data_IF_357598971744
#
_entry.id   IF_357598971744
#
_cell.length_a   1.000
_cell.length_b   1.000
_cell.length_c   1.000
_cell.angle_alpha   90.00
_cell.angle_beta   90.00
_cell.angle_gamma   90.00
#
_symmetry.space_group_name_H-M   'P 1'
#
loop_
_entity.id
_entity.type
_entity.pdbx_description
1 polymer ?
#
# COMPACT_ATOMS: atom_id res chain seq x y z
N UNK A 1 -0.02 13.73 11.37
CA UNK A 1 0.67 14.06 9.57
C UNK A 1 -0.21 13.20 8.64
N UNK A 2 -1.01 14.07 7.59
CA UNK A 2 -2.34 13.22 7.03
C UNK A 2 -1.78 11.90 6.18
N UNK A 3 -0.85 12.01 5.46
CA UNK A 3 0.05 10.86 5.13
C UNK A 3 0.04 9.62 5.79
N UNK A 4 0.25 9.68 7.49
CA UNK A 4 0.19 8.40 7.99
C UNK A 4 -1.40 7.56 8.33
N UNK A 5 -2.66 8.24 7.69
CA UNK A 5 -3.22 7.44 7.33
C UNK A 5 -3.27 6.93 5.87
N UNK A 6 -1.97 6.95 5.16
CA UNK A 6 -2.14 5.90 3.89
C UNK A 6 -2.86 3.99 4.23
N UNK A 7 -3.61 3.49 2.97
CA UNK A 7 -4.16 2.43 3.39
C UNK A 7 -2.93 1.61 2.75
N UNK A 8 -2.67 0.14 3.81
CA UNK A 8 -1.31 -0.57 3.47
C UNK A 8 -2.48 -1.67 2.24
N UNK A 9 -1.87 -2.02 1.14
CA UNK A 9 -2.19 -3.18 0.16
C UNK A 9 -1.23 -4.28 0.58
N UNK A 10 -1.67 -5.20 1.72
CA UNK A 10 -1.46 -6.66 1.70
C UNK A 10 -2.18 -7.88 1.29
N UNK A 11 -1.58 -8.77 1.36
CA UNK A 11 -1.92 -10.31 0.82
C UNK A 11 -1.39 -11.39 1.47
N UNK A 12 -2.36 -12.40 2.14
CA UNK A 12 -1.82 -13.41 3.14
C UNK A 12 -1.14 -14.43 2.27
N UNK A 13 -1.32 -14.21 0.72
CA UNK A 13 -0.62 -15.50 0.07
C UNK A 13 0.53 -14.93 -1.38
N UNK A 14 0.84 -15.69 -1.86
CA UNK A 14 1.88 -14.68 -2.84
C UNK A 14 1.13 -13.71 -3.66
N UNK A 15 1.82 -12.34 -3.33
CA UNK A 15 1.68 -11.87 -4.18
C UNK A 15 1.40 -11.55 -6.08
N UNK A 16 1.79 -12.25 -6.53
CA UNK A 16 1.72 -12.21 -7.88
C UNK A 16 0.70 -12.98 -8.23
N UNK A 17 0.15 -14.47 -7.23
CA UNK A 17 -0.59 -15.51 -7.45
C UNK A 17 -1.67 -14.56 -7.05
N UNK A 18 -1.96 -13.95 -5.66
CA UNK A 18 -3.71 -12.96 -5.10
C UNK A 18 -3.58 -11.97 -6.85
N UNK A 19 -2.42 -11.24 -6.95
CA UNK A 19 -3.12 -10.21 -7.95
C UNK A 19 -3.67 -10.67 -9.36
N UNK A 20 -3.33 -11.93 -9.80
CA UNK A 20 -3.00 -12.57 -10.65
C UNK A 20 -4.97 -13.10 -10.87
N UNK A 21 -5.57 -13.34 -9.35
CA UNK A 21 -6.76 -14.05 -9.07
C UNK A 21 -7.56 -12.97 -8.90
N UNK A 22 -7.22 -11.80 -8.54
CA UNK A 22 -8.26 -10.63 -8.43
C UNK A 22 -8.42 -9.90 -9.74
N UNK A 23 -7.73 -9.52 -10.52
CA UNK A 23 -7.83 -9.01 -12.06
C UNK A 23 -8.57 -9.73 -12.55
N UNK A 24 -8.75 -11.58 -12.53
CA UNK A 24 -9.21 -12.37 -13.38
C UNK A 24 -10.64 -12.30 -12.78
N UNK A 25 -10.68 -12.16 -11.24
CA UNK A 25 -12.09 -12.32 -10.66
C UNK A 25 -12.83 -11.26 -11.18
N UNK A 26 -12.57 -9.32 -10.82
CA UNK A 26 -12.98 -8.79 -11.17
C UNK A 26 -13.41 -8.71 -12.65
N UNK A 27 -13.19 -8.85 -13.41
CA UNK A 27 -12.77 -8.91 -15.42
C UNK A 27 -14.72 -9.99 -15.34
N UNK A 28 -14.31 -10.83 -14.78
CA UNK A 28 -15.27 -11.83 -15.01
C UNK A 28 -16.72 -11.32 -13.89
N UNK A 29 -16.69 -10.74 -13.13
CA UNK A 29 -17.58 -10.09 -12.31
C UNK A 29 -18.32 -8.96 -13.41
N UNK A 30 -17.56 -8.10 -13.90
CA UNK A 30 -18.00 -6.74 -15.11
C UNK A 30 -18.30 -7.76 -15.86
N UNK A 31 -18.11 -9.09 -16.60
CA UNK A 31 -18.54 -9.60 -17.58
C UNK A 31 -20.33 -10.17 -17.45
N UNK A 32 -20.08 -10.33 -16.05
CA UNK A 32 -21.65 -11.79 -15.29
C UNK A 32 -22.38 -10.46 -15.38
N UNK A 33 -22.06 -9.22 -15.26
CA UNK A 33 -23.13 -8.18 -15.18
C UNK A 33 -23.78 -7.37 -16.76
N UNK A 34 -23.04 -7.61 -17.42
CA UNK A 34 -23.86 -7.04 -18.89
C UNK A 34 -24.65 -7.69 -19.53
N UNK A 35 -25.63 -6.87 -19.67
CA UNK A 35 -26.89 -7.78 -20.49
C UNK A 35 -26.60 -8.70 -21.65
N UNK A 36 -27.32 -10.02 -21.77
CA UNK A 36 -26.93 -10.99 -22.25
C UNK A 36 -27.45 -10.06 -23.91
N UNK A 37 -26.59 -10.29 -24.67
CA UNK A 37 -26.50 -9.47 -26.00
C UNK A 37 -25.35 -8.33 -26.44
N UNK A 38 -25.09 -7.99 -25.94
CA UNK A 38 -23.77 -7.26 -25.31
C UNK A 38 -22.61 -7.90 -25.51
N UNK A 39 -22.57 -8.99 -24.68
CA UNK A 39 -21.77 -10.36 -24.63
C UNK A 39 -20.99 -10.52 -25.80
N UNK A 40 -21.79 -10.42 -27.10
CA UNK A 40 -21.08 -10.77 -28.20
C UNK A 40 -20.06 -10.39 -29.22
N UNK A 41 -19.96 -9.13 -28.58
CA UNK A 41 -19.31 -8.05 -29.43
C UNK A 41 -17.99 -8.00 -28.80
N UNK A 42 -17.69 -8.35 -27.47
CA UNK A 42 -16.55 -7.30 -26.93
C UNK A 42 -16.09 -8.75 -25.59
N UNK A 43 -16.45 -9.97 -25.87
CA UNK A 43 -15.48 -10.80 -24.91
C UNK A 43 -14.24 -11.06 -25.00
N UNK A 44 -13.35 -11.81 -24.44
CA UNK A 44 -12.18 -12.54 -23.86
C UNK A 44 -13.39 -13.44 -23.09
N UNK A 45 -13.40 -14.86 -23.36
CA UNK A 45 -14.02 -15.59 -22.30
C UNK A 45 -13.31 -15.53 -21.07
N UNK A 46 -14.88 -15.89 -20.07
CA UNK A 46 -14.67 -16.60 -18.67
C UNK A 46 -13.49 -17.13 -18.78
N UNK A 47 -12.49 -16.93 -17.97
CA UNK A 47 -11.09 -17.69 -17.54
C UNK A 47 -11.27 -17.88 -15.95
N UNK A 48 -10.82 -19.35 -15.59
CA UNK A 48 -10.65 -19.78 -14.19
C UNK A 48 -9.36 -20.24 -14.40
N UNK A 49 -8.42 -20.04 -14.91
CA UNK A 49 -7.30 -20.53 -14.89
C UNK A 49 -6.53 -20.23 -13.89
N UNK A 50 -6.30 -18.62 -13.08
CA UNK A 50 -5.66 -18.47 -11.73
C UNK A 50 -6.51 -18.68 -10.66
N UNK A 51 -8.11 -18.99 -10.66
CA UNK A 51 -8.41 -19.73 -9.69
C UNK A 51 -8.77 -20.88 -9.33
N UNK A 52 -8.01 -21.68 -10.91
CA UNK A 52 -7.60 -22.97 -10.15
C UNK A 52 -5.89 -23.17 -9.31
N UNK A 53 -5.17 -22.00 -9.98
CA UNK A 53 -4.32 -22.28 -9.38
C UNK A 53 -3.74 -21.67 -8.27
N UNK A 54 -5.17 -20.73 -7.53
CA UNK A 54 -5.26 -20.22 -6.42
C UNK A 54 -6.21 -21.20 -5.14
N UNK A 55 -6.74 -22.22 -5.55
CA UNK A 55 -7.27 -23.19 -5.30
C UNK A 55 -6.39 -24.60 -4.68
N UNK A 56 -5.40 -24.59 -5.81
CA UNK A 56 -4.22 -25.71 -5.42
C UNK A 56 -3.35 -25.20 -4.28
N UNK A 57 -3.43 -23.90 -4.66
CA UNK A 57 -2.34 -23.40 -3.56
C UNK A 57 -3.09 -23.08 -1.90
N UNK A 58 -4.33 -23.34 -1.72
CA UNK A 58 -4.70 -23.35 -0.67
C UNK A 58 -5.24 -24.28 -0.33
N UNK A 59 -5.27 -25.85 -0.92
CA UNK A 59 -5.50 -27.04 -0.75
C UNK A 59 -4.11 -27.60 -0.19
N UNK A 60 -2.63 -27.01 -0.55
CA UNK A 60 -1.76 -27.53 -0.18
C UNK A 60 -0.73 -26.80 1.06
N UNK A 61 -1.23 -25.53 1.09
CA UNK A 61 -0.69 -24.73 2.53
C UNK A 61 -1.75 -24.26 3.73
N UNK A 62 -2.77 -24.21 3.52
CA UNK A 62 -3.93 -24.19 4.66
C UNK A 62 -4.93 -25.37 4.64
N UNK A 63 -5.39 -26.14 3.90
CA UNK A 63 -5.88 -26.80 3.80
C UNK A 63 -5.61 -28.68 4.28
N UNK A 64 -4.24 -28.72 3.94
CA UNK A 64 -3.66 -30.26 4.21
C UNK A 64 -4.17 -30.92 5.02
N UNK A 65 -4.85 -30.89 6.34
CA UNK A 65 -5.79 -31.45 7.36
C UNK A 65 -6.82 -31.47 7.37
N UNK A 66 -7.42 -30.98 6.52
CA UNK A 66 -9.08 -31.24 6.32
C UNK A 66 -9.64 -32.05 5.19
N UNK A 67 -8.63 -33.12 4.71
CA UNK A 67 -9.31 -34.29 3.11
C UNK A 67 -10.08 -34.94 3.63
N UNK A 68 -10.73 -34.95 4.57
CA UNK A 68 -12.09 -36.01 5.05
C UNK A 68 -13.45 -35.72 4.61
N UNK A 69 -13.49 -34.27 4.32
CA UNK A 69 -15.08 -34.14 4.17
C UNK A 69 -15.48 -33.80 2.67
N UNK A 70 -16.43 -34.36 2.69
CA UNK A 70 -17.53 -34.27 1.24
C UNK A 70 -17.64 -32.86 0.60
N UNK A 71 -17.26 -31.70 1.04
CA UNK A 71 -17.85 -30.26 1.37
C UNK A 71 -16.63 -29.67 1.20
N UNK A 72 -14.94 -29.78 0.83
CA UNK A 72 -14.00 -29.34 0.71
C UNK A 72 -13.78 -28.07 -0.37
N UNK A 73 -14.84 -28.61 -1.65
CA UNK A 73 -14.10 -27.84 -2.61
C UNK A 73 -15.48 -26.67 -2.65
N UNK A 74 -16.52 -26.74 -2.27
CA UNK A 74 -17.67 -26.02 -1.79
C UNK A 74 -17.22 -24.51 -1.16
N UNK A 75 -16.10 -25.53 0.86
CA UNK A 75 -15.36 -24.42 1.28
C UNK A 75 -14.59 -23.85 0.41
N UNK A 76 -13.57 -24.45 -0.20
CA UNK A 76 -12.03 -23.41 -0.89
C UNK A 76 -12.84 -21.99 -2.12
N UNK A 77 -14.35 -23.18 -2.51
CA UNK A 77 -14.58 -21.93 -3.65
C UNK A 77 -15.20 -21.01 -3.01
N UNK A 78 -16.29 -20.99 -1.99
CA UNK A 78 -16.78 -19.60 -1.12
C UNK A 78 -15.45 -18.49 -0.41
N UNK A 79 -14.34 -19.41 0.23
CA UNK A 79 -13.71 -19.09 0.53
C UNK A 79 -12.53 -17.78 -0.52
N UNK A 80 -12.41 -18.76 -1.44
CA UNK A 80 -11.97 -18.02 -3.12
C UNK A 80 -12.58 -16.39 -2.97
N UNK A 81 -13.83 -16.43 -3.44
CA UNK A 81 -14.93 -15.77 -3.59
C UNK A 81 -14.76 -14.68 -2.71
N UNK A 82 -14.57 -15.11 -0.88
CA UNK A 82 -14.60 -13.78 -0.24
C UNK A 82 -13.39 -13.20 0.03
N UNK A 83 -12.42 -14.10 -0.27
CA UNK A 83 -11.23 -13.24 -0.26
C UNK A 83 -11.00 -12.29 -1.46
N UNK A 84 -11.33 -12.72 -2.63
CA UNK A 84 -11.29 -12.12 -3.58
C UNK A 84 -12.16 -10.60 -3.79
N UNK A 85 -13.28 -10.35 -3.32
CA UNK A 85 -14.10 -9.47 -3.08
C UNK A 85 -13.13 -8.76 -1.79
N UNK A 86 -12.90 -9.47 -0.74
CA UNK A 86 -12.36 -8.62 0.35
C UNK A 86 -11.11 -7.34 -0.57
N UNK A 87 -10.56 -8.46 -1.39
CA UNK A 87 -8.75 -7.63 -1.47
C UNK A 87 -9.30 -6.87 -2.80
N UNK A 88 -10.15 -7.22 -3.62
CA UNK A 88 -10.75 -6.11 -4.32
C UNK A 88 -11.44 -4.66 -3.96
N UNK A 89 -12.20 -4.72 -2.78
CA UNK A 89 -12.45 -3.83 -1.64
C UNK A 89 -11.37 -2.95 -1.45
N UNK A 90 -9.99 -4.44 -0.40
CA UNK A 90 -8.86 -3.82 0.15
C UNK A 90 -8.24 -2.43 -0.91
N UNK A 91 -8.00 -3.23 -1.94
CA UNK A 91 -7.53 -2.50 -3.45
C UNK A 91 -7.95 -0.76 -3.75
N UNK A 92 -9.68 -0.59 -4.19
CA UNK A 92 -10.45 0.40 -4.37
C UNK A 92 -10.10 1.08 -2.86
N UNK A 93 -10.40 0.57 -1.96
CA UNK A 93 -10.27 1.45 -0.41
C UNK A 93 -8.67 1.87 -0.81
N UNK A 94 -7.89 1.46 -1.10
CA UNK A 94 -6.41 1.95 -1.25
C UNK A 94 -6.20 3.48 -2.52
N UNK A 95 -6.80 2.62 -3.61
CA UNK A 95 -7.11 3.96 -4.59
C UNK A 95 -7.57 5.56 -4.26
N UNK A 96 -8.98 5.09 -3.50
CA UNK A 96 -9.49 6.16 -2.84
C UNK A 96 -8.50 7.08 -1.97
N UNK A 97 -8.08 6.34 -1.05
CA UNK A 97 -7.28 7.00 -0.08
C UNK A 97 -6.70 7.66 -0.18
N UNK A 98 -5.29 7.20 -1.60
CA UNK A 98 -4.39 7.76 -2.32
C UNK A 98 -4.87 8.96 -3.38
N UNK A 99 -5.78 8.94 -3.81
CA UNK A 99 -6.14 10.01 -4.46
C UNK A 99 -6.74 11.84 -3.56
N UNK A 100 -7.06 11.22 -2.02
CA UNK A 100 -7.57 11.72 -1.27
C UNK A 100 -6.14 12.38 -0.64
N UNK A 101 -5.11 11.55 -0.23
CA UNK A 101 -3.48 12.06 -0.03
C UNK A 101 -2.77 12.56 -1.37
N UNK A 102 -3.50 12.55 -2.54
CA UNK A 102 -2.53 13.44 -3.35
C UNK A 102 -3.47 15.11 -3.13
N UNK A 103 -4.13 15.40 -2.85
CA UNK A 103 -5.22 16.36 -2.86
C UNK A 103 -4.19 17.32 -1.47
N UNK A 104 -3.65 16.43 -0.67
CA UNK A 104 -3.21 17.30 0.87
C UNK A 104 -1.58 18.35 0.08
N UNK A 105 -2.41 19.47 0.46
CA UNK A 105 -1.35 20.62 0.43
C UNK A 105 0.18 20.54 1.00
N UNK A 106 1.55 20.65 0.42
CA UNK A 106 2.55 20.64 1.05
C UNK A 106 3.47 22.34 1.86
N UNK A 107 1.83 23.38 0.90
CA UNK A 107 2.28 24.89 1.36
C UNK A 107 3.09 25.33 2.43
N UNK A 108 2.37 24.97 3.67
CA UNK A 108 2.77 25.01 5.16
C UNK A 108 4.22 24.35 5.34
N UNK A 109 4.50 23.12 4.68
CA UNK A 109 5.49 23.36 4.93
C UNK A 109 6.89 23.62 3.89
N UNK A 110 6.61 23.89 2.54
CA UNK A 110 7.29 24.77 1.64
C UNK A 110 7.60 26.17 2.57
N UNK A 111 6.72 26.99 3.01
CA UNK A 111 6.38 28.27 3.56
C UNK A 111 7.65 28.14 4.65
N UNK A 112 7.78 27.02 5.36
CA UNK A 112 7.97 26.61 7.01
C UNK A 112 9.75 26.33 6.59
N UNK A 113 9.99 25.68 5.40
CA UNK A 113 11.34 25.60 4.81
C UNK A 113 11.70 26.78 4.66
N UNK A 114 11.03 27.73 3.50
CA UNK A 114 11.63 29.07 3.02
C UNK A 114 11.67 30.06 4.47
N UNK A 115 11.38 29.98 5.26
CA UNK A 115 11.41 30.37 6.35
C UNK A 115 12.86 30.46 7.56
N UNK A 116 13.23 29.14 7.16
CA UNK A 116 14.30 29.18 7.71
C UNK A 116 15.66 29.52 7.00
N UNK A 117 15.55 30.08 6.19
CA UNK A 117 16.46 30.69 5.27
C UNK A 117 16.86 32.49 6.57
N UNK A 118 15.50 32.95 7.10
CA UNK A 118 15.66 33.85 7.62
C UNK A 118 16.20 33.63 9.02
N UNK A 119 16.20 32.49 10.08
CA UNK A 119 16.28 32.06 11.42
C UNK A 119 17.90 31.25 11.17
N UNK A 120 18.28 30.73 10.15
CA UNK A 120 19.52 30.08 10.08
C UNK A 120 20.50 30.15 9.37
N UNK A 121 21.31 31.18 9.89
CA UNK A 121 22.93 30.86 8.48
C UNK A 121 23.35 29.96 8.37
N UNK A 122 23.35 28.49 9.09
CA UNK A 122 24.17 27.23 9.12
C UNK A 122 23.81 26.89 8.38
N UNK A 123 24.25 26.24 6.98
CA UNK A 123 24.10 25.65 5.55
C UNK A 123 23.76 24.45 5.79
N UNK A 124 24.63 23.50 7.25
CA UNK A 124 24.45 22.35 7.24
C UNK A 124 23.39 21.78 8.06
N UNK A 125 22.87 22.73 8.94
CA UNK A 125 21.62 22.32 9.62
C UNK A 125 20.46 22.41 8.52
N UNK A 126 20.33 23.65 7.22
CA UNK A 126 19.27 23.48 6.37
C UNK A 126 19.53 22.62 5.70
N UNK A 127 20.36 21.93 5.24
CA UNK A 127 20.76 20.87 4.21
C UNK A 127 20.30 19.67 4.83
N UNK A 128 20.66 18.88 6.26
CA UNK A 128 19.82 17.82 6.89
C UNK A 128 18.53 18.26 6.53
N UNK A 129 18.08 19.46 7.28
CA UNK A 129 16.27 19.28 6.89
C UNK A 129 16.00 19.37 6.12
N UNK A 130 16.26 19.97 4.85
CA UNK A 130 16.34 19.62 3.29
C UNK A 130 15.95 17.99 3.24
N UNK A 131 17.13 17.11 3.18
CA UNK A 131 17.65 16.10 2.84
C UNK A 131 16.62 14.94 3.55
N UNK A 132 16.58 15.14 4.68
CA UNK A 132 16.29 14.24 6.02
C UNK A 132 14.45 14.13 5.73
N UNK A 133 13.95 15.55 5.70
CA UNK A 133 12.76 15.48 6.17
C UNK A 133 11.75 16.36 4.75
N UNK A 134 12.22 17.19 4.23
CA UNK A 134 11.42 17.87 3.56
C UNK A 134 11.28 17.59 1.94
N UNK A 135 12.47 17.05 1.74
CA UNK A 135 12.75 16.06 0.41
C UNK A 135 12.19 14.70 0.25
N UNK A 136 12.37 14.07 1.08
CA UNK A 136 11.57 12.42 1.55
C UNK A 136 9.99 12.63 1.48
N UNK A 137 9.67 13.63 2.18
CA UNK A 137 8.33 14.33 1.96
C UNK A 137 7.60 14.50 0.64
N UNK A 138 8.18 15.54 0.08
CA UNK A 138 8.27 15.79 -1.31
C UNK A 138 7.93 14.42 -2.57
N UNK A 139 8.95 13.76 -2.29
CA UNK A 139 9.31 12.64 -3.14
C UNK A 139 7.94 11.45 -2.94
N UNK A 140 7.68 11.19 -1.66
CA UNK A 140 6.31 10.39 -1.07
C UNK A 140 5.22 11.21 -2.03
N UNK A 141 4.85 12.22 -1.66
CA UNK A 141 3.81 13.13 -2.28
C UNK A 141 3.54 13.04 -3.91
N UNK A 142 5.06 13.29 -4.30
CA UNK A 142 5.24 13.18 -5.76
C UNK A 142 4.71 11.76 -6.47
N UNK A 143 5.29 10.70 -5.78
CA UNK A 143 4.55 9.61 -6.46
C UNK A 143 3.09 9.18 -6.25
N UNK A 144 2.77 9.53 -5.05
CA UNK A 144 1.17 9.28 -4.95
C UNK A 144 0.45 10.39 -5.99
N UNK A 145 0.87 11.54 -6.01
CA UNK A 145 0.50 12.31 -7.29
C UNK A 145 0.35 11.80 -8.99
N UNK A 146 1.79 11.18 -8.91
CA UNK A 146 2.19 10.44 -10.32
C UNK A 146 0.69 9.56 -10.54
N UNK A 147 0.29 9.01 -9.59
CA UNK A 147 -0.25 7.57 -9.72
C UNK A 147 -1.98 8.16 -9.42
N UNK A 148 -2.36 9.24 -8.92
CA UNK A 148 -3.68 9.90 -8.73
C UNK A 148 -4.01 10.08 -9.70
N UNK A 149 -3.45 10.48 -11.34
CA UNK A 149 -3.99 10.51 -12.07
C UNK A 149 -4.75 9.62 -12.84
N UNK A 150 -3.93 7.95 -13.09
CA UNK A 150 -4.72 7.34 -13.17
C UNK A 150 -5.76 6.74 -12.32
N UNK A 151 -5.93 6.79 -11.05
CA UNK A 151 -7.07 6.12 -10.11
C UNK A 151 -8.14 7.16 -10.83
N UNK A 152 -7.81 8.51 -10.59
CA UNK A 152 -8.84 9.29 -11.22
C UNK A 152 -9.35 8.89 -12.69
N UNK A 153 -9.01 8.31 -13.69
CA UNK A 153 -9.41 7.98 -14.74
C UNK A 153 -10.19 6.73 -14.97
N UNK A 154 -9.65 6.08 -13.79
CA UNK A 154 -10.59 4.41 -13.45
C UNK A 154 -11.85 4.57 -12.92
N UNK A 155 -11.30 5.74 -11.31
CA UNK A 155 -12.87 5.83 -11.26
C UNK A 155 -13.65 6.79 -11.72
N UNK A 156 -13.41 7.93 -12.92
CA UNK A 156 -14.39 7.93 -13.69
C UNK A 156 -14.77 7.45 -14.90
N UNK A 157 -14.53 5.69 -14.61
CA UNK A 157 -14.78 4.76 -15.67
C UNK A 157 -14.27 4.91 -16.84
N UNK A 158 -12.98 5.37 -17.42
CA UNK A 158 -11.92 5.50 -18.39
C UNK A 158 -10.45 5.12 -18.20
N UNK A 159 -10.58 4.25 -16.98
CA UNK A 159 -9.44 3.50 -16.46
C UNK A 159 -9.42 2.04 -16.45
N UNK A 160 -8.40 1.39 -16.27
CA UNK A 160 -8.21 -0.42 -16.46
C UNK A 160 -7.49 -0.87 -14.79
N UNK A 161 -8.40 -1.26 -14.54
CA UNK A 161 -8.12 -2.11 -13.03
C UNK A 161 -6.78 -2.93 -12.96
N UNK A 162 -6.80 -3.42 -13.60
CA UNK A 162 -5.35 -4.52 -13.45
C UNK A 162 -4.05 -3.20 -13.39
N UNK A 163 -4.11 -2.60 -14.31
CA UNK A 163 -3.37 -0.89 -13.95
C UNK A 163 -3.48 -0.77 -13.11
N UNK A 164 -4.80 -0.14 -12.37
CA UNK A 164 -4.64 0.91 -11.06
C UNK A 164 -4.32 0.08 -9.90
N UNK A 165 -4.54 -1.39 -9.68
CA UNK A 165 -3.83 -2.49 -8.84
C UNK A 165 -2.68 -2.46 -8.72
N UNK A 166 -2.20 -2.83 -9.78
CA UNK A 166 -0.48 -2.73 -9.87
C UNK A 166 0.14 -1.07 -9.37
N UNK A 167 -0.41 -0.04 -10.14
CA UNK A 167 -0.02 1.09 -9.47
C UNK A 167 -0.28 1.51 -7.76
N UNK A 168 -1.56 0.91 -7.61
CA UNK A 168 -1.86 1.28 -5.83
C UNK A 168 -0.84 0.03 -5.39
N UNK A 169 -0.29 -1.01 -5.61
CA UNK A 169 0.53 -1.86 -4.90
C UNK A 169 1.94 -1.40 -4.94
N UNK A 170 2.35 -0.73 -6.18
CA UNK A 170 3.45 0.32 -5.72
C UNK A 170 4.05 1.56 -5.36
N UNK A 171 2.77 2.28 -5.01
CA UNK A 171 2.38 2.95 -4.23
C UNK A 171 2.46 2.68 -2.79
N UNK A 172 1.68 1.24 -2.52
CA UNK A 172 1.27 0.99 -1.22
C UNK A 172 3.01 0.58 -0.28
N UNK A 173 3.85 -0.39 -1.53
CA UNK A 173 5.30 -0.97 -1.26
C UNK A 173 6.47 0.79 -1.13
N UNK A 174 5.97 1.54 -1.62
CA UNK A 174 6.94 2.69 -1.48
C UNK A 174 6.77 3.35 0.04
N UNK A 175 5.16 3.58 0.86
CA UNK A 175 4.65 3.54 1.90
C UNK A 175 5.30 3.08 3.36
N UNK A 176 4.80 2.05 2.87
CA UNK A 176 5.12 0.67 3.73
C UNK A 176 6.60 -0.51 3.42
N UNK A 177 6.57 -0.44 4.82
CA UNK A 177 7.86 -1.87 4.74
C UNK A 177 7.11 -3.06 5.50
N UNK A 178 7.37 -4.20 4.59
CA UNK A 178 6.95 -5.57 5.65
C UNK A 178 8.05 -6.32 5.87
N UNK A 179 8.08 -6.40 7.46
CA UNK A 179 9.35 -7.60 7.95
C UNK A 179 8.33 -8.95 8.58
N UNK A 180 8.92 -10.03 7.90
CA UNK A 180 8.58 -11.27 8.11
C UNK A 180 9.35 -12.15 8.97
N UNK A 181 8.82 -12.51 10.64
CA UNK A 181 9.27 -12.99 11.34
C UNK A 181 9.07 -14.11 11.63
N UNK A 182 10.05 -15.81 11.36
CA UNK A 182 8.90 -16.71 11.33
C UNK A 182 9.64 -17.14 12.70
N UNK A 183 8.36 -17.61 13.87
CA UNK A 183 8.76 -17.98 15.03
C UNK A 183 8.52 -19.87 14.76
N UNK A 184 8.77 -20.54 15.96
CA UNK A 184 8.73 -21.94 16.20
C UNK A 184 7.38 -22.23 15.71
N UNK A 185 6.23 -21.28 16.64
CA UNK A 185 5.24 -21.34 16.41
C UNK A 185 3.97 -21.26 15.58
N UNK A 186 4.35 -19.55 15.24
CA UNK A 186 3.28 -18.48 14.10
C UNK A 186 4.58 -17.91 13.16
N UNK A 187 4.13 -17.96 12.07
CA UNK A 187 4.49 -16.47 11.34
C UNK A 187 4.13 -15.41 11.56
N UNK A 188 4.94 -14.22 11.59
CA UNK A 188 4.34 -13.11 11.96
C UNK A 188 4.89 -11.89 10.83
N UNK A 189 3.96 -11.08 10.04
CA UNK A 189 4.34 -10.03 9.11
C UNK A 189 4.10 -8.78 10.25
N UNK A 190 5.12 -7.85 10.40
CA UNK A 190 4.82 -6.23 10.46
C UNK A 190 4.68 -5.24 9.46
N UNK A 191 3.85 -4.63 9.50
CA UNK A 191 3.82 -4.06 8.06
C UNK A 191 4.24 -2.66 9.37
N UNK A 192 4.95 -1.55 8.58
CA UNK A 192 5.08 -0.32 9.08
C UNK A 192 5.73 0.80 8.50
N UNK A 193 5.78 2.22 8.40
CA UNK A 193 5.82 3.70 7.61
C UNK A 193 7.25 3.62 7.73
N UNK A 194 8.28 2.82 7.99
CA UNK A 194 9.97 3.55 8.00
C UNK A 194 10.18 5.00 7.55
N UNK A 195 9.46 5.36 6.53
CA UNK A 195 10.28 6.50 6.02
C UNK A 195 9.10 7.79 7.01
N UNK A 196 8.43 7.73 7.21
CA UNK A 196 7.98 8.25 8.04
C UNK A 196 8.55 8.42 9.42
N UNK A 197 8.31 7.35 10.11
CA UNK A 197 9.51 6.96 11.52
C UNK A 197 10.54 7.81 11.15
N UNK A 198 11.79 7.47 9.76
CA UNK A 198 12.78 7.89 9.90
C UNK A 198 12.64 9.67 10.08
N UNK A 199 11.59 10.32 9.05
CA UNK A 199 11.10 12.11 9.38
C UNK A 199 10.91 12.14 10.11
N UNK A 200 10.12 11.38 11.49
CA UNK A 200 9.94 11.89 12.43
C UNK A 200 11.06 12.06 13.61
N UNK A 201 12.24 11.22 13.30
CA UNK A 201 12.56 10.60 14.18
C UNK A 201 14.23 12.76 13.57
N UNK A 202 14.30 12.44 12.27
CA UNK A 202 14.80 13.63 11.49
C UNK A 202 14.39 14.84 12.34
N UNK A 203 12.80 15.13 12.34
CA UNK A 203 12.20 16.31 12.52
C UNK A 203 12.66 16.14 14.08
N UNK A 204 12.97 15.16 15.13
CA UNK A 204 12.74 15.80 16.71
C UNK A 204 14.04 15.69 16.84
N UNK A 205 15.09 15.15 15.62
CA UNK A 205 16.90 15.28 16.10
C UNK A 205 16.88 16.96 15.59
N UNK A 206 16.34 17.44 14.68
CA UNK A 206 16.56 19.18 14.25
C UNK A 206 15.78 19.66 15.08
N UNK A 207 14.56 19.86 15.83
CA UNK A 207 14.28 20.18 17.24
C UNK A 207 15.35 20.52 18.41
N UNK A 208 15.82 19.30 18.40
CA UNK A 208 16.62 19.24 19.84
C UNK A 208 17.83 20.36 19.31
N UNK A 209 18.09 19.94 18.00
CA UNK A 209 19.40 21.22 17.91
C UNK A 209 19.53 22.03 18.08
N UNK A 210 17.98 23.36 17.52
CA UNK A 210 17.62 24.09 17.53
C UNK A 210 17.28 24.66 18.96
N UNK A 211 16.66 23.98 19.63
CA UNK A 211 16.45 24.11 21.07
C UNK A 211 17.51 24.07 22.26
N UNK A 212 18.48 23.28 22.08
CA UNK A 212 19.36 22.57 23.26
C UNK A 212 20.72 22.70 22.34
N UNK A 213 21.35 24.27 22.59
CA UNK A 213 22.58 24.46 21.27
C UNK A 213 23.79 23.32 22.26
N UNK A 214 24.00 22.75 21.41
CA UNK A 214 24.90 21.60 21.88
C UNK A 214 24.99 20.47 23.54
N UNK A 215 24.67 19.25 23.31
CA UNK A 215 24.96 18.00 24.00
C UNK A 215 24.06 18.41 25.45
N UNK A 216 23.08 17.66 26.63
CA UNK A 216 23.40 17.23 27.65
C UNK A 216 23.88 16.17 27.25
N UNK A 217 24.86 15.55 28.13
CA UNK A 217 25.15 14.19 28.23
C UNK A 217 24.69 12.76 28.06
N UNK A 218 25.07 11.75 27.68
CA UNK A 218 24.19 10.25 27.57
C UNK A 218 23.59 9.93 28.77
N UNK A 219 22.63 9.79 29.24
CA UNK A 219 21.80 8.99 30.34
C UNK A 219 22.33 7.57 29.95
N UNK A 220 23.11 7.21 30.88
CA UNK A 220 23.51 5.43 30.44
C UNK A 220 22.79 5.06 31.43
N UNK A 221 21.90 3.78 30.86
CA UNK A 221 20.79 3.38 31.38
C UNK A 221 21.56 2.04 32.13
N UNK A 222 21.33 1.93 33.42
CA UNK A 222 21.75 1.15 34.50
C UNK A 222 21.28 -0.40 33.47
N UNK A 223 22.00 -1.21 33.46
CA UNK A 223 21.91 -2.74 33.31
C UNK A 223 20.71 -3.37 34.13
#
# INVERSE_FOLDING_TARGET
>A
MQFREAKCIHFDEPQELAMKCIIEYHYNKITEQLPQGMSILFRPEESHDHQTEYIEWMKVHEFRMFADKDDINEILNKTYISRMDNYEKMINGAIDNYIELSKVSLSELDSAYGNMNFIFANNSIRSKAYNEIFNKLRLLKQKILEEAYHFNLYKNGKGNFAVCAQKALEVSKSLFMEEKTKQDVFDSIRVYQKQFDDIEESLENFRVKIYYKEKEASIERER
#
